data_IF_001959862631
#
_entry.id   IF_001959862631
#
_cell.length_a   1.000
_cell.length_b   1.000
_cell.length_c   1.000
_cell.angle_alpha   90.00
_cell.angle_beta   90.00
_cell.angle_gamma   90.00
#
_symmetry.space_group_name_H-M   'P 1'
#
loop_
_entity.id
_entity.type
_entity.pdbx_description
1 polymer ?
#
# COMPACT_ATOMS: atom_id res chain seq x y z
N UNK A 1 17.37 -16.02 9.27
CA UNK A 1 17.85 -16.00 7.71
C UNK A 1 18.70 -14.95 7.96
N UNK A 2 20.34 -14.36 7.42
CA UNK A 2 20.92 -13.47 6.96
C UNK A 2 20.24 -12.67 5.97
N UNK A 3 19.76 -11.40 6.47
CA UNK A 3 19.47 -11.12 5.23
C UNK A 3 20.06 -10.86 3.75
N UNK A 4 18.87 -11.26 2.44
CA UNK A 4 19.72 -11.10 1.56
C UNK A 4 19.97 -9.40 0.97
N UNK A 5 19.46 -8.46 2.08
CA UNK A 5 20.29 -6.90 1.85
C UNK A 5 20.91 -6.65 3.16
N UNK A 6 22.31 -6.43 2.94
CA UNK A 6 22.99 -5.86 4.11
C UNK A 6 22.78 -4.91 5.04
N UNK A 7 21.89 -4.22 4.72
CA UNK A 7 21.46 -2.87 5.11
C UNK A 7 20.26 -2.99 6.03
N UNK A 8 20.04 -2.55 7.23
CA UNK A 8 18.67 -2.62 8.11
C UNK A 8 17.41 -1.97 7.20
N UNK A 9 16.55 -2.77 7.33
CA UNK A 9 15.40 -1.95 7.21
C UNK A 9 14.74 -0.34 7.25
N UNK A 10 14.48 0.49 6.35
CA UNK A 10 14.64 1.65 6.68
C UNK A 10 12.82 2.13 5.51
N UNK A 11 12.17 3.48 5.61
CA UNK A 11 11.06 3.76 5.41
C UNK A 11 10.87 4.05 3.83
N UNK A 12 12.24 4.01 3.56
CA UNK A 12 12.26 4.67 2.32
C UNK A 12 11.75 3.73 1.02
N UNK A 13 10.79 4.06 0.22
CA UNK A 13 10.56 3.82 -1.24
C UNK A 13 11.63 2.58 -2.11
N UNK A 14 12.86 3.11 -1.65
CA UNK A 14 13.83 2.05 -2.69
C UNK A 14 13.95 0.64 -1.44
N UNK A 15 14.15 1.13 -0.44
CA UNK A 15 14.68 0.03 0.81
C UNK A 15 13.12 -0.78 1.00
N UNK A 16 11.89 -0.36 1.44
CA UNK A 16 10.76 -0.72 1.53
C UNK A 16 10.34 -2.01 -0.09
N UNK A 17 10.66 -1.33 -1.27
CA UNK A 17 10.25 -2.47 -2.46
C UNK A 17 11.92 -3.54 -2.42
N UNK A 18 12.84 -3.12 -1.75
CA UNK A 18 14.01 -4.28 -1.99
C UNK A 18 13.39 -5.16 -0.92
N UNK A 19 13.16 -4.75 0.35
CA UNK A 19 12.76 -5.90 1.34
C UNK A 19 11.03 -6.50 1.19
N UNK A 20 10.36 -6.19 -0.16
CA UNK A 20 9.06 -6.08 -0.54
C UNK A 20 9.37 -7.54 -1.25
N UNK A 21 10.45 -6.94 -1.61
CA UNK A 21 10.65 -8.03 -3.16
C UNK A 21 10.97 -9.38 -2.44
N UNK A 22 12.09 -9.25 -1.55
CA UNK A 22 12.32 -10.34 -0.63
C UNK A 22 11.65 -11.39 0.14
N UNK A 23 10.18 -10.70 0.72
CA UNK A 23 9.46 -11.39 1.76
C UNK A 23 8.18 -11.86 0.34
N UNK A 24 8.06 -11.42 -0.65
CA UNK A 24 7.44 -12.26 -1.92
C UNK A 24 8.07 -13.32 -2.55
N UNK A 25 9.78 -13.32 -2.07
CA UNK A 25 10.49 -14.47 -2.93
C UNK A 25 10.47 -15.17 -2.00
N UNK A 26 10.35 -14.92 -0.44
CA UNK A 26 10.80 -15.76 0.49
C UNK A 26 8.97 -16.43 0.14
N UNK A 27 7.86 -15.81 0.37
CA UNK A 27 6.27 -16.30 0.64
C UNK A 27 6.22 -17.32 -0.88
N UNK A 28 6.77 -17.40 -1.93
CA UNK A 28 6.79 -18.06 -3.12
C UNK A 28 7.81 -19.05 -2.89
N UNK A 29 9.22 -18.83 -2.19
CA UNK A 29 10.35 -20.00 -2.55
C UNK A 29 10.61 -20.00 -0.93
N UNK A 30 9.82 -21.36 -0.78
CA UNK A 30 10.77 -21.75 0.65
C UNK A 30 12.10 -21.97 1.23
N UNK A 31 13.06 -22.02 0.36
CA UNK A 31 14.64 -22.50 0.55
C UNK A 31 15.22 -21.40 -0.68
N UNK A 32 15.65 -20.16 -0.28
CA UNK A 32 16.27 -19.25 -0.65
C UNK A 32 17.99 -19.66 -0.68
N UNK A 33 18.52 -20.03 -1.82
CA UNK A 33 20.25 -20.26 -1.42
C UNK A 33 20.91 -19.15 -2.51
N UNK A 34 21.52 -18.47 -1.63
CA UNK A 34 22.91 -17.62 -2.62
C UNK A 34 23.62 -19.09 -3.97
N UNK A 35 23.74 -17.84 -4.87
CA UNK A 35 24.13 -18.49 -6.31
C UNK A 35 23.04 -19.70 -6.71
N UNK A 36 22.26 -20.20 -6.36
CA UNK A 36 21.06 -20.36 -7.55
C UNK A 36 19.86 -19.78 -7.71
N UNK A 37 19.00 -19.82 -8.71
CA UNK A 37 17.85 -19.82 -9.57
C UNK A 37 17.01 -19.33 -8.43
N UNK A 38 16.00 -17.92 -8.42
CA UNK A 38 15.07 -18.04 -7.57
C UNK A 38 14.20 -19.55 -7.62
N UNK A 39 12.90 -19.74 -6.78
CA UNK A 39 12.18 -20.91 -7.35
C UNK A 39 11.53 -20.22 -8.90
N UNK A 40 10.68 -21.15 -9.32
CA UNK A 40 10.01 -20.73 -10.44
C UNK A 40 8.70 -19.58 -10.64
N UNK A 41 8.89 -18.78 -11.14
CA UNK A 41 7.57 -17.44 -11.21
C UNK A 41 7.12 -16.79 -9.91
N UNK A 42 7.87 -16.35 -9.53
CA UNK A 42 7.81 -15.88 -7.97
C UNK A 42 6.76 -14.14 -8.32
N UNK A 43 6.75 -13.99 -9.51
CA UNK A 43 5.74 -12.88 -9.73
C UNK A 43 4.82 -13.08 -9.59
N UNK A 44 4.22 -11.91 -8.98
CA UNK A 44 2.05 -12.15 -8.95
C UNK A 44 2.07 -12.26 -10.18
N UNK A 45 0.65 -12.20 -10.72
CA UNK A 45 -0.20 -11.69 -11.34
C UNK A 45 -0.96 -10.39 -11.25
N UNK A 46 -0.25 -9.61 -10.87
CA UNK A 46 -0.89 -8.05 -10.80
C UNK A 46 -0.57 -7.23 -11.65
N UNK A 47 -1.26 -6.61 -12.56
CA UNK A 47 -1.03 -5.61 -13.73
C UNK A 47 -0.17 -4.33 -13.11
N UNK A 48 0.65 -3.73 -13.18
CA UNK A 48 1.42 -3.02 -12.73
C UNK A 48 1.20 -1.65 -13.82
N UNK A 49 0.21 -0.79 -14.09
CA UNK A 49 -0.17 -0.13 -14.94
C UNK A 49 0.92 1.06 -14.86
N UNK A 50 2.73 1.13 -14.59
CA UNK A 50 3.30 2.32 -14.26
C UNK A 50 4.39 2.67 -15.41
N UNK A 51 4.20 3.57 -15.83
CA UNK A 51 5.06 4.10 -17.43
C UNK A 51 6.69 4.18 -17.21
N UNK A 52 7.84 3.47 -17.47
CA UNK A 52 8.78 3.71 -17.40
C UNK A 52 9.31 4.87 -18.53
N UNK A 53 10.45 5.26 -17.61
CA UNK A 53 10.51 6.67 -18.90
C UNK A 53 12.08 6.78 -19.45
N UNK A 54 11.94 7.22 -20.65
CA UNK A 54 12.91 7.13 -21.86
C UNK A 54 14.43 7.08 -21.08
N UNK A 55 14.77 7.42 -19.97
CA UNK A 55 15.81 7.82 -19.33
C UNK A 55 16.33 6.72 -18.26
N UNK A 56 15.58 5.30 -18.29
CA UNK A 56 15.85 4.26 -17.36
C UNK A 56 16.55 4.00 -18.75
N UNK A 57 17.52 2.53 -18.12
CA UNK A 57 18.22 1.31 -18.53
C UNK A 57 17.38 0.98 -19.64
N UNK A 58 16.23 0.73 -20.23
CA UNK A 58 15.19 0.01 -20.51
C UNK A 58 15.75 -1.05 -21.61
N UNK A 59 16.28 0.13 -22.70
CA UNK A 59 17.15 0.02 -24.07
C UNK A 59 17.92 -1.66 -23.77
N UNK A 60 18.83 -1.51 -22.81
CA UNK A 60 19.98 -2.41 -22.28
C UNK A 60 18.82 -3.33 -21.48
N UNK A 61 17.90 -3.55 -20.74
CA UNK A 61 17.34 -4.72 -20.80
C UNK A 61 16.74 -6.05 -21.26
N UNK A 62 15.70 -4.92 -22.07
CA UNK A 62 14.84 -5.55 -23.06
C UNK A 62 15.69 -6.28 -24.23
N UNK A 63 16.56 -5.80 -24.18
CA UNK A 63 17.63 -6.14 -25.41
C UNK A 63 18.60 -7.70 -24.45
N UNK A 64 18.37 -7.76 -22.99
CA UNK A 64 18.46 -9.59 -22.43
C UNK A 64 17.40 -9.92 -22.80
N UNK A 65 16.28 -9.73 -22.91
CA UNK A 65 14.64 -10.74 -23.37
C UNK A 65 14.21 -10.73 -24.40
N UNK A 66 14.88 -10.14 -25.33
CA UNK A 66 14.97 -10.48 -27.13
C UNK A 66 13.48 -9.83 -27.33
N UNK A 67 12.83 -8.74 -26.53
CA UNK A 67 11.53 -8.18 -26.17
C UNK A 67 11.18 -7.07 -27.59
N UNK A 68 10.03 -6.95 -27.79
CA UNK A 68 9.60 -5.45 -28.44
C UNK A 68 9.53 -4.67 -27.56
N UNK A 69 9.90 -3.63 -28.09
CA UNK A 69 9.78 -2.48 -27.00
C UNK A 69 8.48 -1.61 -25.97
N UNK A 70 8.30 -2.20 -25.40
CA UNK A 70 7.26 -1.59 -24.47
C UNK A 70 7.71 -1.46 -23.15
N UNK A 71 7.37 -0.02 -22.94
CA UNK A 71 7.92 1.01 -21.49
C UNK A 71 6.68 0.66 -20.34
N UNK A 72 6.21 -0.52 -20.45
CA UNK A 72 5.91 -0.32 -19.01
C UNK A 72 6.03 -1.07 -17.92
N UNK A 73 6.10 -0.92 -16.83
CA UNK A 73 6.36 -1.80 -15.15
C UNK A 73 5.86 -3.58 -15.98
N UNK A 74 4.66 -3.86 -16.07
CA UNK A 74 4.59 -4.76 -16.14
C UNK A 74 5.41 -5.62 -17.49
N UNK A 75 5.50 -5.04 -18.15
CA UNK A 75 6.14 -5.42 -19.60
C UNK A 75 8.06 -5.75 -19.33
N UNK A 76 8.18 -5.00 -18.35
CA UNK A 76 9.76 -5.14 -17.96
C UNK A 76 9.87 -6.37 -17.20
N UNK A 77 8.63 -6.22 -15.87
CA UNK A 77 8.53 -7.50 -15.13
C UNK A 77 8.22 -8.92 -16.12
N UNK A 78 7.49 -9.30 -17.06
CA UNK A 78 7.75 -10.35 -18.23
C UNK A 78 8.94 -10.44 -18.48
N UNK A 79 9.60 -9.46 -19.18
CA UNK A 79 11.21 -9.04 -19.06
C UNK A 79 12.10 -10.37 -18.30
N UNK A 80 12.29 -9.59 -17.22
CA UNK A 80 13.09 -10.11 -16.28
C UNK A 80 12.47 -11.80 -15.67
N UNK A 81 11.52 -12.08 -16.05
CA UNK A 81 11.11 -13.47 -15.75
C UNK A 81 12.03 -14.57 -16.60
N UNK A 82 12.58 -13.73 -17.99
CA UNK A 82 12.69 -14.81 -18.83
C UNK A 82 14.34 -14.52 -18.62
N UNK A 83 14.94 -13.87 -17.77
CA UNK A 83 16.40 -13.58 -17.98
C UNK A 83 16.59 -14.62 -16.11
N UNK A 84 17.62 -15.16 -16.83
CA UNK A 84 18.20 -16.41 -15.37
C UNK A 84 19.07 -15.38 -14.60
N UNK A 85 18.32 -15.19 -13.43
CA UNK A 85 18.68 -14.06 -12.14
C UNK A 85 19.18 -15.04 -11.37
N UNK A 86 20.13 -14.95 -10.71
CA UNK A 86 21.05 -15.95 -9.55
C UNK A 86 20.79 -15.27 -8.27
N UNK A 87 20.47 -15.74 -7.12
CA UNK A 87 20.08 -15.05 -5.71
C UNK A 87 21.30 -14.76 -5.28
N UNK A 88 21.38 -13.26 -4.68
CA UNK A 88 22.49 -12.73 -4.36
C UNK A 88 22.54 -12.26 -2.71
N UNK A 89 23.35 -12.56 -2.11
CA UNK A 89 23.47 -10.78 -1.34
C UNK A 89 23.99 -9.68 -1.80
N UNK A 90 22.80 -8.43 -0.81
CA UNK A 90 22.71 -7.47 -1.73
C UNK A 90 23.34 -6.23 -1.04
N UNK A 91 24.47 -5.90 -1.44
CA UNK A 91 25.56 -4.85 -0.86
C UNK A 91 24.73 -3.17 -1.27
N UNK A 92 24.48 -2.65 -0.38
CA UNK A 92 24.11 -1.29 -0.26
C UNK A 92 25.21 -0.44 -0.06
N UNK A 93 25.92 0.62 -0.61
CA UNK A 93 26.94 1.86 -0.52
C UNK A 93 26.88 2.45 -1.41
N UNK A 94 27.23 3.89 -0.81
CA UNK A 94 27.25 5.39 -1.62
C UNK A 94 28.88 5.06 -2.18
N UNK A 95 29.27 5.48 -3.59
CA UNK A 95 30.07 6.04 -4.26
C UNK A 95 30.38 7.64 -4.67
N UNK A 96 30.66 8.28 -3.91
CA UNK A 96 30.34 9.54 -4.55
C UNK A 96 28.79 10.15 -4.80
N UNK A 97 28.16 10.54 -6.06
CA UNK A 97 27.01 10.98 -6.13
C UNK A 97 26.46 9.58 -6.41
N UNK A 98 26.56 8.49 -6.05
CA UNK A 98 26.00 7.08 -6.86
C UNK A 98 25.68 6.51 -5.72
N UNK A 99 24.30 5.72 -5.50
CA UNK A 99 24.09 4.87 -4.62
C UNK A 99 23.97 3.27 -5.53
N UNK A 100 25.19 2.59 -5.26
CA UNK A 100 25.16 1.05 -5.57
C UNK A 100 24.39 0.27 -5.48
N UNK A 101 23.34 -0.68 -5.37
CA UNK A 101 22.49 -1.47 -5.21
C UNK A 101 23.26 -3.03 -5.73
N UNK A 102 24.08 -3.54 -5.08
CA UNK A 102 24.89 -5.17 -5.98
C UNK A 102 25.25 -4.92 -7.05
N UNK A 103 25.41 -3.98 -7.94
CA UNK A 103 26.01 -3.41 -9.06
C UNK A 103 25.73 -2.06 -9.94
N UNK A 104 26.78 -1.56 -10.79
CA UNK A 104 26.66 -0.11 -11.61
C UNK A 104 25.95 -0.60 -13.00
N UNK A 105 25.58 -1.26 -13.47
CA UNK A 105 24.71 -1.93 -14.58
C UNK A 105 23.52 -1.25 -15.05
N UNK A 106 22.60 -0.93 -14.26
CA UNK A 106 21.16 -0.32 -15.16
C UNK A 106 21.11 0.78 -13.87
N UNK A 107 20.20 2.09 -14.46
CA UNK A 107 19.92 2.79 -13.67
C UNK A 107 18.04 3.15 -13.92
N UNK A 108 17.25 3.30 -12.70
CA UNK A 108 15.79 3.43 -13.17
C UNK A 108 15.44 4.89 -11.95
N UNK A 109 14.31 5.38 -12.72
CA UNK A 109 14.41 6.94 -12.26
C UNK A 109 12.88 6.50 -10.97
N UNK A 110 12.09 5.42 -11.09
CA UNK A 110 11.14 4.69 -10.35
C UNK A 110 11.91 4.83 -9.18
N UNK A 111 13.50 4.10 -9.05
CA UNK A 111 14.42 3.98 -7.91
C UNK A 111 14.71 4.96 -7.03
N UNK A 112 14.22 6.02 -8.09
CA UNK A 112 14.53 7.90 -7.02
C UNK A 112 13.29 8.44 -6.95
N UNK A 113 11.97 8.07 -6.67
CA UNK A 113 11.03 8.58 -6.62
C UNK A 113 10.63 9.57 -5.10
N UNK A 114 11.82 8.85 -4.37
CA UNK A 114 11.91 9.50 -3.25
C UNK A 114 13.39 10.43 -3.24
N UNK A 115 12.97 11.65 -2.73
CA UNK A 115 14.16 13.04 -2.97
C UNK A 115 15.14 12.44 -1.96
N UNK A 116 14.76 11.52 -0.80
CA UNK A 116 15.61 11.18 0.60
C UNK A 116 15.76 9.71 0.54
N UNK A 117 16.51 9.18 -0.24
CA UNK A 117 16.62 7.85 -0.18
C UNK A 117 17.36 7.34 1.35
N UNK A 118 17.12 7.93 2.09
CA UNK A 118 17.22 7.47 3.90
C UNK A 118 19.07 7.80 3.45
N UNK A 119 19.94 7.28 3.05
CA UNK A 119 21.53 7.27 3.42
C UNK A 119 21.96 8.74 2.65
N UNK A 120 20.98 9.39 1.70
CA UNK A 120 22.21 10.42 1.16
C UNK A 120 21.87 11.52 1.58
N UNK A 121 21.11 11.87 3.24
CA UNK A 121 20.77 13.12 3.97
C UNK A 121 21.62 13.67 4.64
N UNK A 122 21.90 12.79 5.72
CA UNK A 122 22.96 13.26 7.07
C UNK A 122 23.96 13.26 7.23
N UNK A 123 24.14 11.88 6.23
CA UNK A 123 25.97 10.97 6.67
C UNK A 123 26.83 11.26 5.61
N UNK A 124 26.69 12.13 4.25
CA UNK A 124 27.08 11.79 2.74
C UNK A 124 27.44 13.37 2.76
N UNK A 125 26.57 14.26 2.76
CA UNK A 125 26.40 15.82 2.68
C UNK A 125 25.96 15.83 1.50
N UNK A 126 25.27 15.25 0.90
CA UNK A 126 24.52 14.94 -0.53
C UNK A 126 23.05 15.70 0.06
N UNK A 127 22.80 15.90 0.90
CA UNK A 127 21.37 16.84 1.15
C UNK A 127 20.68 17.01 0.11
N UNK A 128 21.53 18.50 -1.06
CA UNK A 128 21.26 19.25 -1.84
C UNK A 128 21.22 18.64 -3.25
N UNK A 129 21.74 17.11 -3.16
CA UNK A 129 22.17 16.67 -4.73
C UNK A 129 21.67 15.48 -5.32
N UNK A 130 21.66 15.72 -6.26
CA UNK A 130 20.61 14.37 -6.57
C UNK A 130 21.79 13.14 -6.93
N UNK A 131 21.33 12.19 -6.44
CA UNK A 131 21.71 10.74 -6.32
C UNK A 131 21.52 9.81 -7.65
N UNK A 132 22.56 9.34 -8.19
CA UNK A 132 21.95 8.65 -8.76
C UNK A 132 22.37 6.84 -8.25
N UNK A 133 20.78 6.56 -8.58
CA UNK A 133 20.57 4.82 -8.30
C UNK A 133 21.39 4.09 -9.39
N UNK A 134 22.36 3.25 -9.05
CA UNK A 134 22.54 1.87 -9.78
C UNK A 134 22.36 0.40 -8.70
N UNK A 135 21.91 -0.13 -9.99
CA UNK A 135 21.57 -1.84 -9.69
C UNK A 135 21.93 -2.81 -10.73
N UNK A 136 22.53 -3.25 -9.97
CA UNK A 136 22.26 -5.05 -10.83
C UNK A 136 20.96 -5.47 -11.42
N UNK A 137 20.98 -6.91 -12.12
CA UNK A 137 20.02 -7.59 -12.46
C UNK A 137 19.08 -8.23 -11.42
N UNK A 138 19.95 -8.52 -10.63
CA UNK A 138 19.10 -9.45 -9.07
C UNK A 138 18.36 -7.97 -8.49
N UNK A 139 19.04 -7.15 -8.14
CA UNK A 139 18.49 -5.69 -7.67
C UNK A 139 17.43 -5.61 -7.68
N UNK A 140 17.68 -5.17 -9.18
CA UNK A 140 16.33 -4.83 -10.17
C UNK A 140 15.15 -5.28 -9.78
N UNK A 141 15.43 -6.94 -10.44
CA UNK A 141 14.74 -7.76 -10.16
C UNK A 141 13.98 -8.10 -8.45
N UNK A 142 14.59 -7.88 -7.44
CA UNK A 142 14.16 -7.74 -6.13
C UNK A 142 12.57 -6.41 -6.27
N UNK A 143 14.03 -5.48 -6.78
CA UNK A 143 13.11 -4.33 -6.58
C UNK A 143 11.45 -4.24 -7.06
N UNK A 144 11.44 -4.25 -8.45
CA UNK A 144 10.35 -4.85 -9.30
C UNK A 144 9.20 -5.88 -8.44
N UNK A 145 9.78 -6.74 -7.95
CA UNK A 145 9.10 -7.80 -7.31
C UNK A 145 8.41 -7.42 -6.30
N UNK A 146 8.90 -5.82 -5.21
CA UNK A 146 8.14 -5.70 -4.30
C UNK A 146 7.42 -4.57 -5.03
N UNK A 147 7.91 -3.92 -5.89
CA UNK A 147 7.00 -2.94 -6.38
C UNK A 147 5.44 -3.35 -7.08
N UNK A 148 5.44 -4.49 -7.50
CA UNK A 148 4.45 -5.18 -7.36
C UNK A 148 3.68 -6.16 -6.12
N UNK A 149 4.15 -6.54 -5.20
CA UNK A 149 3.88 -6.87 -4.17
C UNK A 149 3.00 -5.81 -3.35
N UNK A 150 3.39 -4.79 -3.25
CA UNK A 150 3.11 -3.02 -2.57
C UNK A 150 1.99 -2.69 -3.71
N UNK A 151 2.17 -2.79 -5.01
CA UNK A 151 1.21 -1.99 -5.49
C UNK A 151 -0.51 -2.25 -5.24
N UNK A 152 -1.33 -1.32 -4.90
CA UNK A 152 -2.80 -1.42 -4.90
C UNK A 152 -3.10 -1.49 -6.52
N UNK A 153 -3.35 0.08 -6.50
CA UNK A 153 -4.54 0.80 -7.59
C UNK A 153 -3.69 2.00 -7.99
N UNK A 154 -3.99 2.54 -9.24
CA UNK A 154 -3.65 3.55 -9.65
C UNK A 154 -5.37 4.15 -10.17
N UNK A 155 -4.87 6.13 -9.80
CA UNK A 155 -6.04 6.48 -9.97
C UNK A 155 -5.73 7.60 -10.63
N UNK A 156 -5.75 8.17 -11.80
CA UNK A 156 -5.45 9.05 -12.92
C UNK A 156 -3.89 9.04 -12.98
N UNK A 157 -3.32 10.14 -12.52
CA UNK A 157 -1.97 10.11 -12.51
C UNK A 157 -1.19 9.46 -11.36
N UNK A 158 -1.53 9.15 -10.28
CA UNK A 158 -1.58 8.75 -8.82
C UNK A 158 -1.67 7.16 -8.63
N UNK A 159 -0.12 6.39 -7.71
CA UNK A 159 -0.11 5.66 -7.87
C UNK A 159 -0.16 5.34 -6.26
N UNK A 160 -0.70 4.20 -5.99
CA UNK A 160 -1.17 3.48 -4.59
C UNK A 160 -0.18 2.14 -3.88
N UNK A 161 0.75 2.40 -3.33
CA UNK A 161 1.50 1.08 -2.39
C UNK A 161 1.09 0.97 -1.34
N UNK A 162 1.25 -0.27 -0.35
CA UNK A 162 1.06 -0.95 0.95
C UNK A 162 2.03 -1.26 1.23
N UNK A 163 3.13 -0.75 1.75
CA UNK A 163 4.59 -1.37 2.64
C UNK A 163 4.61 -1.66 4.08
N UNK A 164 4.84 -2.92 4.71
CA UNK A 164 5.32 -2.99 5.91
C UNK A 164 5.87 -1.76 6.43
N UNK A 165 5.58 -1.16 7.46
CA UNK A 165 6.62 -0.57 8.43
C UNK A 165 7.81 -0.81 8.64
N UNK A 166 9.04 -0.45 9.27
CA UNK A 166 10.09 -1.36 9.75
C UNK A 166 10.19 -1.88 11.00
N UNK A 167 9.22 -1.49 11.80
CA UNK A 167 8.58 -2.16 13.19
C UNK A 167 7.68 -3.98 12.80
N UNK A 168 7.30 -3.92 12.02
CA UNK A 168 6.37 -5.41 11.45
C UNK A 168 7.35 -6.02 10.51
N UNK A 169 8.55 -5.82 9.99
CA UNK A 169 8.79 -5.72 8.57
C UNK A 169 9.92 -7.27 9.21
N UNK A 170 10.47 -7.62 10.21
CA UNK A 170 11.51 -8.46 11.15
C UNK A 170 10.09 -9.56 11.12
N UNK A 171 8.92 -9.18 11.80
CA UNK A 171 8.36 -10.87 12.07
C UNK A 171 7.31 -10.80 10.48
N UNK A 172 7.48 -10.08 9.73
CA UNK A 172 7.14 -10.28 8.29
C UNK A 172 8.69 -11.26 7.22
N UNK A 173 9.43 -11.05 7.81
CA UNK A 173 10.62 -11.70 7.36
C UNK A 173 10.66 -13.25 8.17
N UNK A 174 10.31 -13.12 9.10
CA UNK A 174 9.83 -14.58 10.12
C UNK A 174 8.54 -15.71 9.36
N UNK A 175 7.61 -15.14 8.80
CA UNK A 175 6.25 -15.54 8.28
C UNK A 175 6.03 -14.81 7.57
N UNK A 176 6.33 -14.98 5.82
CA UNK A 176 6.08 -14.23 4.98
C UNK A 176 4.74 -14.23 4.62
N UNK A 177 4.45 -15.69 4.31
CA UNK A 177 3.35 -15.94 3.83
C UNK A 177 1.88 -15.49 4.55
N UNK A 178 1.81 -15.53 5.83
CA UNK A 178 0.95 -15.14 6.79
C UNK A 178 0.92 -13.25 6.87
N UNK A 179 1.77 -12.62 7.27
CA UNK A 179 1.75 -11.59 6.97
C UNK A 179 1.16 -10.72 5.95
N UNK A 180 1.65 -11.45 4.41
CA UNK A 180 1.91 -10.37 2.79
C UNK A 180 0.17 -11.70 3.09
N UNK A 181 0.13 -12.50 3.44
CA UNK A 181 -1.80 -12.70 3.56
C UNK A 181 -2.61 -11.60 3.87
N UNK A 182 -2.44 -11.30 5.43
CA UNK A 182 -3.17 -9.94 6.04
C UNK A 182 -2.95 -8.68 5.07
N UNK A 183 -1.67 -8.61 4.76
CA UNK A 183 -1.49 -7.05 3.84
C UNK A 183 -2.24 -7.44 2.31
N UNK A 184 -2.50 -8.12 2.03
CA UNK A 184 -3.41 -8.31 0.59
C UNK A 184 -4.98 -7.97 1.01
N UNK A 185 -5.01 -8.96 2.31
CA UNK A 185 -6.65 -8.32 2.67
C UNK A 185 -6.99 -7.30 3.00
N UNK A 186 -5.58 -6.17 3.38
CA UNK A 186 -5.89 -5.16 3.83
C UNK A 186 -5.83 -3.98 2.41
N UNK A 187 -4.77 -4.52 1.51
CA UNK A 187 -4.75 -3.95 0.05
C UNK A 187 -5.99 -4.19 -0.59
N UNK A 188 -6.36 -5.33 -1.04
CA UNK A 188 -7.99 -4.83 -1.57
C UNK A 188 -9.10 -4.59 -1.14
N UNK A 189 -8.85 -4.37 0.22
CA UNK A 189 -10.51 -3.13 1.03
C UNK A 189 -9.30 -1.79 0.44
N UNK A 190 -8.60 -1.11 0.72
CA UNK A 190 -7.88 -0.03 0.25
C UNK A 190 -8.26 -0.03 -1.16
N UNK A 191 -8.36 -0.99 -1.94
CA UNK A 191 -8.58 -0.44 -3.36
C UNK A 191 -10.00 -0.54 -3.48
N UNK A 192 -10.48 -0.99 -3.19
CA UNK A 192 -12.34 -0.83 -2.78
C UNK A 192 -12.93 0.55 -2.46
N UNK A 193 -11.85 1.02 -1.48
CA UNK A 193 -12.28 2.52 -0.97
C UNK A 193 -11.76 3.37 -1.72
N UNK A 194 -10.91 3.42 -2.44
CA UNK A 194 -9.98 4.30 -3.24
C UNK A 194 -10.82 4.66 -4.54
N UNK A 195 -11.35 3.26 -5.15
CA UNK A 195 -11.90 3.14 -6.37
C UNK A 195 -13.17 4.16 -5.93
N UNK A 196 -13.69 3.46 -4.90
CA UNK A 196 -15.43 4.11 -4.73
C UNK A 196 -15.41 6.07 -4.34
N UNK A 197 -14.47 6.06 -3.41
CA UNK A 197 -14.31 7.83 -3.23
C UNK A 197 -13.53 8.17 -4.75
N UNK A 198 -12.57 7.48 -5.35
CA UNK A 198 -11.61 8.87 -6.04
C UNK A 198 -10.98 9.39 -5.53
N UNK A 199 -10.53 9.18 -4.37
CA UNK A 199 -8.91 10.41 -3.79
C UNK A 199 -9.12 9.55 -2.71
N UNK A 200 -7.58 9.71 -2.29
CA UNK A 200 -7.09 8.98 -0.47
C UNK A 200 -7.64 10.17 0.50
N UNK A 201 -7.86 9.51 1.16
CA UNK A 201 -8.96 10.49 2.32
C UNK A 201 -8.31 9.08 3.72
N UNK A 202 -7.74 9.46 5.54
CA UNK A 202 -6.65 9.06 5.59
C UNK A 202 -8.56 8.46 7.08
N UNK A 203 -9.16 9.12 7.24
CA UNK A 203 -10.45 8.91 7.93
C UNK A 203 -11.08 7.72 7.28
N UNK A 204 -11.56 8.14 6.18
CA UNK A 204 -12.31 6.85 5.16
C UNK A 204 -11.67 5.50 4.97
N UNK A 205 -9.94 5.58 4.92
CA UNK A 205 -9.60 4.71 4.45
C UNK A 205 -9.29 3.63 6.07
N UNK A 206 -8.79 4.35 6.94
CA UNK A 206 -8.63 3.91 8.78
C UNK A 206 -9.59 3.19 8.76
N UNK A 207 -11.09 3.74 9.20
CA UNK A 207 -12.33 3.70 9.16
C UNK A 207 -12.19 2.64 8.59
N UNK A 208 -12.81 2.43 7.34
CA UNK A 208 -12.84 0.63 5.95
C UNK A 208 -11.43 -0.21 7.09
N UNK A 209 -10.63 0.13 7.19
CA UNK A 209 -9.85 -1.42 7.54
C UNK A 209 -10.31 -1.56 8.74
N UNK A 210 -10.23 -0.56 10.13
CA UNK A 210 -10.96 -1.29 11.05
C UNK A 210 -12.46 -1.79 11.39
N UNK A 211 -13.16 -1.48 10.41
CA UNK A 211 -14.18 -2.08 10.06
C UNK A 211 -14.15 -3.39 9.54
N UNK A 212 -13.31 -3.90 8.62
CA UNK A 212 -13.75 -4.96 8.12
C UNK A 212 -12.78 -5.88 9.02
N UNK A 213 -14.28 -7.08 8.79
CA UNK A 213 -14.53 -7.87 9.46
C UNK A 213 -13.56 -9.25 9.40
N UNK A 214 -12.76 -9.43 7.88
CA UNK A 214 -11.94 -10.20 7.88
C UNK A 214 -10.32 -10.32 8.07
N UNK A 215 -10.52 -8.78 7.47
CA UNK A 215 -9.11 -8.12 8.30
C UNK A 215 -9.15 -8.31 9.99
N UNK A 216 -9.84 -7.67 10.72
CA UNK A 216 -10.24 -7.79 12.37
C UNK A 216 -9.62 -9.52 12.66
N UNK A 217 -10.24 -10.46 11.81
CA UNK A 217 -10.34 -11.98 12.12
C UNK A 217 -9.07 -12.66 11.83
N UNK A 218 -8.26 -11.71 10.88
CA UNK A 218 -6.93 -12.51 10.20
C UNK A 218 -6.16 -11.76 11.71
N UNK A 219 -5.91 -10.41 11.89
CA UNK A 219 -5.42 -9.67 12.76
C UNK A 219 -4.97 -10.60 14.39
N UNK A 220 -6.19 -11.56 14.71
CA UNK A 220 -5.75 -12.10 15.93
C UNK A 220 -4.49 -13.35 15.94
N UNK A 221 -4.05 -13.40 14.91
CA UNK A 221 -2.54 -14.08 14.89
C UNK A 221 -1.41 -13.18 15.04
N UNK A 222 -1.53 -12.29 15.11
CA UNK A 222 -0.67 -11.14 15.14
C UNK A 222 -0.80 -10.54 16.86
N UNK A 223 0.45 -9.57 17.35
CA UNK A 223 0.25 -8.39 18.12
C UNK A 223 -0.10 -7.18 17.76
N UNK A 224 0.63 -6.70 17.05
CA UNK A 224 0.35 -5.43 15.92
C UNK A 224 0.92 -5.68 14.58
N UNK A 225 0.47 -4.67 13.47
CA UNK A 225 0.90 -4.98 12.11
C UNK A 225 0.26 -3.22 11.64
N UNK A 226 1.84 -2.91 11.54
CA UNK A 226 2.44 -1.50 10.96
C UNK A 226 2.55 -1.75 9.37
N UNK A 227 1.90 -0.69 8.88
CA UNK A 227 1.99 -0.34 7.08
C UNK A 227 2.19 0.69 6.80
N UNK A 228 2.47 0.96 6.09
CA UNK A 228 2.70 2.59 5.12
C UNK A 228 1.75 2.24 3.88
N UNK A 229 0.99 3.32 3.52
CA UNK A 229 0.13 4.07 2.60
C UNK A 229 0.68 4.95 1.45
N UNK A 230 1.49 4.62 0.64
CA UNK A 230 1.78 5.72 -0.04
C UNK A 230 1.52 5.93 -1.26
N UNK A 231 1.20 7.67 -1.99
CA UNK A 231 0.73 8.20 -2.91
C UNK A 231 1.68 8.47 -3.13
N UNK A 232 2.48 7.79 -4.60
CA UNK A 232 2.85 8.54 -5.90
C UNK A 232 2.47 9.30 -6.76
N UNK A 233 2.96 10.42 -7.35
CA UNK A 233 2.58 10.86 -8.35
C UNK A 233 3.58 11.28 -9.71
N UNK A 234 2.66 10.77 -11.07
CA UNK A 234 4.51 10.88 -12.10
C UNK A 234 3.78 11.89 -12.62
N UNK A 235 4.78 12.84 -12.34
CA UNK A 235 5.23 14.14 -12.89
C UNK A 235 5.99 14.71 -14.52
N UNK A 236 5.62 13.52 -15.51
CA UNK A 236 6.31 13.14 -17.04
C UNK A 236 7.46 12.83 -16.69
N UNK A 237 8.85 13.29 -16.12
CA UNK A 237 10.26 12.85 -16.20
C UNK A 237 10.55 11.86 -15.19
N UNK A 238 9.60 12.41 -13.90
CA UNK A 238 9.89 11.86 -12.53
C UNK A 238 8.87 11.32 -11.69
N UNK A 239 9.14 10.25 -10.74
CA UNK A 239 8.48 9.90 -9.80
C UNK A 239 8.27 10.94 -8.55
N UNK A 240 7.18 11.20 -7.84
CA UNK A 240 7.24 11.89 -6.35
C UNK A 240 6.34 11.21 -5.29
N UNK A 241 6.66 11.36 -4.43
CA UNK A 241 5.75 10.43 -3.33
C UNK A 241 5.02 12.03 -2.64
N UNK A 242 4.06 12.31 -2.42
CA UNK A 242 3.27 13.39 -2.10
C UNK A 242 2.80 13.26 -0.39
N UNK A 243 2.25 11.70 0.02
CA UNK A 243 1.61 11.62 0.70
C UNK A 243 1.95 10.09 1.42
N UNK A 244 1.88 9.74 2.62
CA UNK A 244 2.12 8.85 3.49
C UNK A 244 1.31 8.95 4.39
N UNK A 245 0.69 7.57 4.29
CA UNK A 245 0.23 7.49 5.47
C UNK A 245 0.09 6.03 6.24
N UNK A 246 0.16 6.13 7.87
CA UNK A 246 0.74 4.88 8.87
C UNK A 246 -0.51 4.50 9.25
N UNK A 247 -0.44 3.19 8.99
CA UNK A 247 -1.44 2.61 9.91
C UNK A 247 -1.43 1.43 10.15
N UNK A 248 -1.38 1.09 11.72
CA UNK A 248 -1.33 0.79 12.72
C UNK A 248 -2.63 -0.07 13.54
N UNK A 249 -2.46 -1.41 13.45
CA UNK A 249 -3.69 -2.32 13.39
C UNK A 249 -3.27 -3.19 14.61
N UNK A 250 -4.01 -2.97 16.28
CA UNK A 250 -3.42 -3.64 17.24
C UNK A 250 -5.24 -4.76 17.34
N UNK A 251 -4.47 -6.39 17.47
CA UNK A 251 -5.50 -7.20 17.87
C UNK A 251 -6.23 -7.67 18.81
N UNK A 252 -5.26 -6.31 20.11
CA UNK A 252 -6.53 -6.56 21.23
C UNK A 252 -7.61 -5.10 20.97
N UNK A 253 -7.51 -4.80 20.28
CA UNK A 253 -8.61 -3.58 19.88
C UNK A 253 -9.93 -3.91 20.70
N UNK A 254 -10.43 -3.00 21.27
CA UNK A 254 -11.96 -3.41 22.13
C UNK A 254 -13.18 -3.95 21.31
N UNK A 255 -12.90 -3.32 19.95
CA UNK A 255 -13.52 -3.49 18.31
C UNK A 255 -13.82 -4.97 18.16
N UNK A 256 -12.83 -5.58 18.19
CA UNK A 256 -12.61 -6.94 17.43
C UNK A 256 -13.50 -7.81 18.57
N UNK A 257 -13.65 -7.18 19.77
CA UNK A 257 -14.66 -8.39 20.55
C UNK A 257 -16.21 -8.38 20.55
N UNK A 258 -16.63 -7.27 19.96
CA UNK A 258 -17.89 -7.08 19.12
C UNK A 258 -18.20 -7.29 17.70
N UNK A 259 -17.95 -8.94 16.93
CA UNK A 259 -18.16 -8.72 15.37
C UNK A 259 -19.53 -8.47 15.44
N UNK A 260 -20.72 -8.57 15.99
CA UNK A 260 -21.44 -7.83 15.42
C UNK A 260 -22.09 -6.59 15.30
N UNK A 261 -21.55 -5.86 16.11
CA UNK A 261 -20.99 -4.01 15.93
C UNK A 261 -20.44 -4.10 14.90
N UNK A 262 -19.15 -4.69 14.58
CA UNK A 262 -18.18 -4.30 13.56
C UNK A 262 -18.99 -4.75 11.96
N UNK A 263 -19.80 -5.76 11.84
CA UNK A 263 -20.63 -6.14 10.66
C UNK A 263 -21.71 -4.66 10.49
N UNK A 264 -22.33 -4.46 11.44
CA UNK A 264 -23.33 -3.50 11.27
C UNK A 264 -22.76 -2.07 10.69
N UNK A 265 -21.75 -1.70 11.36
CA UNK A 265 -21.11 -0.45 11.24
C UNK A 265 -20.52 -0.69 9.40
N UNK A 266 -19.91 -1.66 9.64
CA UNK A 266 -19.30 -2.23 8.04
C UNK A 266 -20.20 -1.79 7.05
N UNK A 267 -21.38 -2.52 7.20
CA UNK A 267 -22.61 -2.03 6.41
C UNK A 267 -23.09 -0.97 6.19
N UNK A 268 -23.09 0.33 7.22
CA UNK A 268 -23.35 1.21 7.24
C UNK A 268 -22.66 2.00 6.73
N UNK A 269 -21.19 1.85 6.98
CA UNK A 269 -20.09 2.81 6.11
C UNK A 269 -20.27 2.42 4.70
N UNK A 270 -20.34 1.23 4.48
CA UNK A 270 -20.17 1.06 2.65
C UNK A 270 -21.43 1.31 2.13
N UNK A 271 -22.78 1.46 2.59
CA UNK A 271 -23.75 2.25 2.32
C UNK A 271 -23.48 4.16 2.08
N UNK A 272 -22.62 4.61 2.97
CA UNK A 272 -22.32 5.85 3.10
C UNK A 272 -20.99 6.62 1.86
N UNK A 273 -20.48 5.13 1.61
CA UNK A 273 -19.25 5.70 0.86
C UNK A 273 -19.25 5.81 -0.33
N UNK A 274 -20.25 5.81 -1.26
CA UNK A 274 -20.66 6.53 -2.46
C UNK A 274 -20.50 7.83 -2.45
N UNK A 275 -21.46 7.93 -1.59
CA UNK A 275 -21.92 9.96 -1.23
C UNK A 275 -20.89 10.38 -0.69
N UNK A 276 -20.81 10.17 0.23
CA UNK A 276 -19.13 10.45 1.02
C UNK A 276 -18.38 10.77 0.07
N UNK A 277 -17.91 9.75 -1.23
CA UNK A 277 -16.80 9.75 -2.19
C UNK A 277 -17.70 11.45 -3.22
N UNK A 278 -18.83 11.30 -3.29
CA UNK A 278 -19.18 12.32 -4.25
C UNK A 278 -18.57 13.88 -3.75
N UNK A 279 -19.11 14.27 -2.24
CA UNK A 279 -18.87 14.73 -1.94
C UNK A 279 -17.35 15.56 -1.59
N UNK A 280 -16.59 14.50 -1.44
CA UNK A 280 -14.61 14.43 -1.39
C UNK A 280 -14.49 15.12 -3.13
N UNK A 281 -15.04 14.78 -3.95
CA UNK A 281 -14.76 15.09 -5.64
C UNK A 281 -15.57 16.43 -5.88
N UNK A 282 -16.06 16.97 -4.92
CA UNK A 282 -16.79 18.40 -5.19
C UNK A 282 -18.05 18.09 -6.22
N UNK A 283 -18.40 16.90 -6.27
CA UNK A 283 -19.80 16.44 -6.49
C UNK A 283 -20.88 16.43 -6.68
N UNK A 284 -21.16 17.00 -5.05
CA UNK A 284 -22.08 16.78 -3.87
C UNK A 284 -23.14 17.91 -4.42
N UNK A 285 -24.70 17.64 -4.77
CA UNK A 285 -25.55 18.80 -5.56
C UNK A 285 -26.58 19.30 -4.19
N UNK A 286 -26.89 17.55 -3.50
CA UNK A 286 -27.89 17.32 -2.88
C UNK A 286 -27.26 17.77 -1.28
N UNK A 287 -26.08 18.23 -0.84
CA UNK A 287 -25.76 17.65 0.48
C UNK A 287 -25.62 16.60 1.19
N UNK A 288 -26.35 15.46 0.44
CA UNK A 288 -26.56 14.55 0.96
C UNK A 288 -24.73 13.54 1.51
N UNK A 289 -24.06 14.01 0.49
CA UNK A 289 -22.69 13.62 0.41
C UNK A 289 -21.96 14.66 1.36
N UNK A 290 -22.26 15.12 1.99
CA UNK A 290 -21.70 16.02 2.96
C UNK A 290 -21.99 15.79 4.64
N UNK A 291 -23.17 15.20 4.62
CA UNK A 291 -23.84 14.20 6.15
C UNK A 291 -23.49 13.10 5.57
N UNK A 292 -23.26 12.04 4.19
CA UNK A 292 -22.32 11.00 4.78
C UNK A 292 -21.02 11.26 5.11
N UNK A 293 -20.36 12.11 4.61
CA UNK A 293 -18.82 11.91 5.07
C UNK A 293 -18.41 12.79 6.26
N UNK A 294 -19.34 13.12 6.69
CA UNK A 294 -19.85 13.55 8.22
C UNK A 294 -20.07 12.49 8.99
N UNK A 295 -20.93 11.58 8.90
CA UNK A 295 -20.96 10.23 9.49
C UNK A 295 -19.94 9.37 9.89
N UNK A 296 -18.79 9.25 8.39
CA UNK A 296 -17.57 8.52 8.59
C UNK A 296 -16.69 9.21 8.91
N UNK A 297 -17.15 10.67 9.39
CA UNK A 297 -15.76 11.06 10.31
C UNK A 297 -16.02 10.86 11.37
N UNK A 298 -17.03 10.77 12.05
CA UNK A 298 -17.77 10.50 13.71
C UNK A 298 -17.53 8.97 13.54
N UNK A 299 -18.21 8.63 12.77
CA UNK A 299 -17.70 7.25 12.71
C UNK A 299 -15.94 6.67 13.47
N UNK A 300 -15.09 7.15 12.41
CA UNK A 300 -13.99 7.44 12.90
C UNK A 300 -13.60 7.34 14.04
N UNK A 301 -14.20 8.63 14.58
CA UNK A 301 -13.99 9.63 15.69
C UNK A 301 -13.86 8.45 16.69
N UNK A 302 -15.27 7.84 16.43
CA UNK A 302 -15.34 6.47 17.65
C UNK A 302 -14.70 5.38 17.77
N UNK A 303 -14.16 4.93 16.90
CA UNK A 303 -13.41 3.81 16.52
C UNK A 303 -12.10 4.19 17.45
N UNK A 304 -11.34 5.45 17.63
CA UNK A 304 -10.17 5.60 17.83
C UNK A 304 -10.34 5.98 19.68
N UNK A 305 -11.62 6.89 19.66
CA UNK A 305 -11.93 7.15 21.17
C UNK A 305 -12.53 6.62 22.05
N UNK A 306 -13.66 5.51 21.52
CA UNK A 306 -14.91 5.08 21.66
C UNK A 306 -15.57 5.44 22.74
N UNK A 307 -15.41 6.72 22.65
CA UNK A 307 -16.60 7.56 23.23
C UNK A 307 -18.02 7.23 22.33
N UNK A 308 -19.29 7.25 23.30
CA UNK A 308 -20.23 7.50 22.84
C UNK A 308 -21.25 8.44 22.05
N UNK A 309 -20.79 9.51 22.40
CA UNK A 309 -21.38 10.58 21.97
C UNK A 309 -20.83 10.55 20.21
N UNK A 310 -19.68 10.28 19.98
CA UNK A 310 -19.30 10.21 19.00
C UNK A 310 -20.24 9.06 17.93
N UNK A 311 -20.55 8.12 18.51
CA UNK A 311 -21.79 7.52 17.88
C UNK A 311 -22.83 7.78 17.67
N UNK A 312 -23.29 8.35 18.76
CA UNK A 312 -24.68 9.31 18.39
C UNK A 312 -24.49 10.57 17.13
N UNK A 313 -23.76 11.04 17.23
CA UNK A 313 -23.11 11.71 16.30
C UNK A 313 -23.20 11.19 15.34
N UNK A 314 -22.39 9.87 14.57
CA UNK A 314 -22.72 9.47 13.58
C UNK A 314 -24.01 8.97 12.82
N UNK A 315 -24.88 8.70 14.11
CA UNK A 315 -26.12 8.11 13.68
C UNK A 315 -27.11 9.25 13.29
N UNK A 316 -26.90 10.70 14.38
CA UNK A 316 -27.66 11.93 13.45
C UNK A 316 -27.35 12.02 12.03
N UNK A 317 -25.90 12.02 11.69
CA UNK A 317 -25.37 12.17 10.50
C UNK A 317 -25.94 11.18 9.11
N UNK A 318 -25.92 9.95 9.58
CA UNK A 318 -26.53 9.05 8.65
C UNK A 318 -27.74 9.47 9.01
N UNK A 319 -28.66 9.60 9.84
CA UNK A 319 -30.38 9.85 9.52
C UNK A 319 -30.56 11.03 8.60
N UNK A 320 -29.74 12.13 8.34
CA UNK A 320 -29.59 13.32 7.30
C UNK A 320 -29.44 12.88 6.26
N UNK A 321 -28.75 12.15 6.04
CA UNK A 321 -27.91 11.30 4.50
C UNK A 321 -28.92 10.57 3.89
N UNK A 322 -29.91 9.91 5.15
CA UNK A 322 -31.00 8.93 4.56
C UNK A 322 -32.62 9.43 4.21
N UNK A 323 -31.98 10.82 5.46
CA UNK A 323 -33.60 11.62 4.35
C UNK A 323 -33.09 12.34 3.23
N UNK A 324 -32.24 12.92 2.83
CA UNK A 324 -31.98 13.57 1.77
C UNK A 324 -32.36 12.16 0.44
N UNK A 325 -31.47 10.94 0.16
CA UNK A 325 -30.92 10.37 -0.39
C UNK A 325 -32.75 9.43 -0.94
N UNK A 326 -33.66 9.40 0.12
CA UNK A 326 -34.98 9.01 0.07
C UNK A 326 -35.57 9.91 -0.06
N UNK A 327 -35.63 11.11 -0.16
CA UNK A 327 -36.17 12.40 -1.04
C UNK A 327 -35.85 12.12 -2.29
N UNK A 328 -34.44 12.26 -2.60
CA UNK A 328 -33.94 12.48 -4.15
C UNK A 328 -34.23 11.46 -5.18
N UNK A 329 -34.45 10.02 -4.51
CA UNK A 329 -33.76 8.91 -5.34
C UNK A 329 -35.30 7.92 -5.18
N UNK A 330 -36.17 8.14 -3.82
CA UNK A 330 -36.56 7.12 -3.52
C UNK A 330 -36.52 5.95 -2.63
N UNK A 331 -34.79 5.92 -2.76
CA UNK A 331 -33.82 4.82 -1.84
C UNK A 331 -33.34 5.58 -0.93
N UNK A 332 -33.64 4.61 0.00
CA UNK A 332 -33.18 5.24 1.06
C UNK A 332 -32.33 4.13 1.73
N UNK A 333 -31.02 4.63 2.35
CA UNK A 333 -29.88 3.62 2.85
C UNK A 333 -30.59 2.47 4.05
N UNK A 334 -30.80 1.31 3.92
CA UNK A 334 -30.75 0.16 4.85
C UNK A 334 -30.50 0.25 6.07
N UNK A 335 -30.87 0.93 7.10
CA UNK A 335 -30.60 1.11 8.20
C UNK A 335 -30.44 -0.19 8.90
N UNK A 336 -29.09 -1.02 9.59
CA UNK A 336 -29.39 -2.02 10.18
C UNK A 336 -28.82 -1.71 11.45
N UNK A 337 -29.71 -1.04 12.32
CA UNK A 337 -29.25 -1.18 14.05
C UNK A 337 -30.57 -1.47 15.22
N UNK A 338 -30.81 -2.68 15.26
CA UNK A 338 -31.63 -2.75 16.10
C UNK A 338 -30.83 -3.08 17.40
N UNK A 339 -29.74 -2.76 17.61
CA UNK A 339 -28.53 -2.84 18.82
C UNK A 339 -29.26 -1.74 20.03
N UNK A 340 -29.83 -2.38 21.20
CA UNK A 340 -29.56 -1.92 22.64
C UNK A 340 -27.91 -2.57 22.50
N UNK A 341 -27.43 -1.40 22.60
CA UNK A 341 -26.19 -1.47 23.84
C UNK A 341 -26.02 -2.36 25.08
N UNK A 342 -25.97 -3.05 25.14
CA UNK A 342 -26.39 -3.83 26.85
C UNK A 342 -24.89 -3.58 27.21
N UNK A 343 -24.60 -2.63 28.18
CA UNK A 343 -23.52 -2.56 29.19
C UNK A 343 -23.52 -3.95 29.77
N UNK A 344 -22.37 -4.54 30.46
CA UNK A 344 -22.02 -5.15 31.42
C UNK A 344 -21.20 -3.87 32.29
#
# INVERSE_FOLDING_TARGET
>A
MSSLISSPPNTTFLMSNLYEGVLALLDKCQNLEVGKPPCQNPFLNKDVNIILNSHDSLDEIFKLCNSDKKYKVTDLINCLKSVNVTVKKEDIFLKGKKLIIGGEDFTFQLMKADRYQGYAVMESGLINEQVTVYTDIFSAYLFFLGLQSAYITSLGSDYYFLYFDAGSLNDALQNPTSWLSLKRTVSDNINEVLRTIRALNDEVVITSIMLNSVIANALSKFQSVELRLLKMTNEGRAYKIYEELLITLFSDSPLYRNKELISSLETSFKALLPSAGRFLNGEDKTNEGYHAYKAISWLYKYLITWQTEHLANFMREFAEADKISTNNNGKGYKVLMGYTLKWD
#
